data_IF_785444078804
#
_entry.id   IF_785444078804
#
_cell.length_a   1.000
_cell.length_b   1.000
_cell.length_c   1.000
_cell.angle_alpha   90.00
_cell.angle_beta   90.00
_cell.angle_gamma   90.00
#
_symmetry.space_group_name_H-M   'P 1'
#
loop_
_entity.id
_entity.type
_entity.pdbx_description
1 polymer ?
#
# COMPACT_ATOMS: atom_id res chain seq x y z
N UNK A 1 5.47 -5.22 17.57
CA UNK A 1 4.24 -6.04 16.96
C UNK A 1 3.37 -5.26 17.28
N UNK A 2 2.78 -4.34 18.27
CA UNK A 2 2.04 -3.72 18.38
C UNK A 2 1.33 -2.83 17.18
N UNK A 3 2.66 -1.86 16.69
CA UNK A 3 2.37 -1.39 15.21
C UNK A 3 1.85 -2.14 13.89
N UNK A 4 2.34 -2.97 13.34
CA UNK A 4 1.77 -3.97 12.81
C UNK A 4 0.05 -4.50 12.75
N UNK A 5 -0.17 -4.99 14.01
CA UNK A 5 -1.45 -4.96 14.58
C UNK A 5 -2.66 -3.94 14.50
N UNK A 6 -1.87 -3.12 14.82
CA UNK A 6 -2.67 -1.42 14.67
C UNK A 6 -3.10 -1.71 12.98
N UNK A 7 -1.83 -1.72 12.06
CA UNK A 7 -1.86 -1.67 10.46
C UNK A 7 -2.83 -2.99 9.98
N UNK A 8 -2.81 -3.65 10.35
CA UNK A 8 -3.70 -5.24 9.99
C UNK A 8 -5.20 -4.90 10.54
N UNK A 9 -5.27 -4.46 11.65
CA UNK A 9 -7.05 -4.23 11.87
C UNK A 9 -7.46 -2.83 10.77
N UNK A 10 -6.54 -1.88 11.11
CA UNK A 10 -6.74 -1.12 10.10
C UNK A 10 -7.52 -1.21 8.48
N UNK A 11 -6.54 -2.40 8.24
CA UNK A 11 -6.69 -2.56 6.61
C UNK A 11 -7.68 -3.73 6.69
N UNK A 12 -7.77 -4.22 7.67
CA UNK A 12 -8.88 -5.94 7.35
C UNK A 12 -10.25 -5.10 7.81
N UNK A 13 -10.81 -4.99 8.89
CA UNK A 13 -12.02 -3.94 9.16
C UNK A 13 -11.94 -3.83 8.07
N UNK A 14 -11.66 -2.86 6.97
CA UNK A 14 -12.15 -2.01 5.84
C UNK A 14 -12.48 -2.66 4.79
N UNK A 15 -11.46 -3.84 4.98
CA UNK A 15 -11.44 -4.77 3.58
C UNK A 15 -10.46 -4.54 2.44
N UNK A 16 -9.50 -4.04 3.00
CA UNK A 16 -8.15 -3.09 2.37
C UNK A 16 -7.42 -4.17 2.30
N UNK A 17 -7.86 -5.09 1.17
CA UNK A 17 -6.61 -6.30 1.10
C UNK A 17 -5.51 -6.02 0.01
N UNK A 18 -5.74 -4.82 -0.79
CA UNK A 18 -4.59 -4.19 -1.53
C UNK A 18 -3.57 -3.60 -0.86
N UNK A 19 -4.04 -2.88 0.32
CA UNK A 19 -3.02 -2.04 1.56
C UNK A 19 -2.51 -3.43 2.39
N UNK A 20 -2.95 -4.47 2.42
CA UNK A 20 -2.96 -5.70 3.01
C UNK A 20 -1.78 -6.22 2.24
N UNK A 21 -1.48 -6.81 0.99
CA UNK A 21 -0.46 -6.89 0.38
C UNK A 21 0.66 -6.36 0.04
N UNK A 22 0.07 -4.30 0.19
CA UNK A 22 1.41 -4.04 -0.09
C UNK A 22 2.32 -3.90 1.31
N UNK A 23 1.85 -4.20 2.53
CA UNK A 23 2.26 -4.41 3.88
C UNK A 23 2.62 -5.61 4.19
N UNK A 24 2.39 -6.59 3.49
CA UNK A 24 3.22 -8.12 3.77
C UNK A 24 4.50 -7.70 1.82
N UNK A 25 4.28 -7.20 1.82
CA UNK A 25 5.30 -6.89 0.22
C UNK A 25 6.65 -6.19 1.06
N UNK A 26 6.57 -4.92 2.07
CA UNK A 26 6.78 -4.06 2.63
C UNK A 26 7.95 -4.92 3.93
N UNK A 27 7.05 -5.96 4.33
CA UNK A 27 7.92 -7.03 5.46
C UNK A 27 8.82 -7.65 4.50
N UNK A 28 8.28 -8.48 3.54
CA UNK A 28 8.99 -9.20 2.90
C UNK A 28 10.60 -8.78 2.29
N UNK A 29 10.32 -7.52 1.42
CA UNK A 29 11.45 -6.51 1.03
C UNK A 29 12.70 -6.25 2.64
N UNK A 30 12.04 -5.91 3.94
CA UNK A 30 12.80 -6.34 5.43
C UNK A 30 13.41 -6.89 5.21
N UNK A 31 13.01 -8.41 5.19
CA UNK A 31 13.68 -9.86 4.97
C UNK A 31 14.56 -10.15 4.25
N UNK A 32 14.73 -9.48 2.86
CA UNK A 32 15.97 -9.91 2.14
C UNK A 32 16.92 -9.10 2.58
N UNK A 33 17.44 -7.93 3.50
CA UNK A 33 18.24 -7.68 4.45
C UNK A 33 18.84 -6.34 3.22
N UNK A 34 19.51 -5.37 3.55
CA UNK A 34 20.16 -4.65 3.04
C UNK A 34 20.74 -4.32 1.51
N UNK A 35 21.30 -5.65 1.21
CA UNK A 35 21.94 -5.40 -0.12
C UNK A 35 20.51 -5.36 -1.38
N UNK A 36 19.39 -5.62 -0.65
CA UNK A 36 18.34 -5.51 -1.50
C UNK A 36 17.88 -4.50 -1.93
N UNK A 37 18.17 -3.54 -0.87
CA UNK A 37 17.62 -2.16 -1.05
C UNK A 37 18.85 -1.21 -1.74
N UNK A 38 20.32 -1.64 -1.46
CA UNK A 38 21.46 -1.17 -2.07
C UNK A 38 20.90 -1.47 -4.18
N UNK A 39 20.47 -2.78 -4.29
CA UNK A 39 20.16 -2.68 -5.23
C UNK A 39 18.89 -2.43 -6.07
N UNK A 40 18.14 -1.66 -5.09
CA UNK A 40 16.74 -1.08 -5.89
C UNK A 40 16.86 0.12 -5.21
N UNK A 41 17.83 0.83 -4.93
CA UNK A 41 17.86 2.42 -4.72
C UNK A 41 17.35 3.34 -5.05
N UNK A 42 16.43 3.03 -6.57
CA UNK A 42 15.60 4.11 -7.15
C UNK A 42 14.30 3.55 -6.84
N UNK A 43 13.78 2.52 -6.45
CA UNK A 43 12.48 1.91 -6.11
C UNK A 43 11.46 2.05 -6.98
N UNK A 44 12.32 1.79 -8.26
CA UNK A 44 10.92 2.10 -9.46
C UNK A 44 10.32 0.61 -9.54
N UNK A 45 11.30 -0.51 -9.81
CA UNK A 45 9.96 -1.34 -9.85
C UNK A 45 9.62 -1.75 -8.73
N UNK A 46 9.64 -1.54 -7.32
CA UNK A 46 8.99 -1.63 -6.13
C UNK A 46 7.33 -0.67 -6.22
N UNK A 47 7.51 0.38 -6.96
CA UNK A 47 6.72 1.65 -6.80
C UNK A 47 5.27 0.77 -7.95
N UNK A 48 6.36 -0.13 -9.25
CA UNK A 48 5.36 -0.49 -10.07
C UNK A 48 4.50 -1.56 -9.80
N UNK A 49 5.40 -2.58 -8.84
CA UNK A 49 4.69 -3.74 -8.19
C UNK A 49 3.73 -3.25 -6.87
N UNK A 50 3.88 -2.25 -6.62
CA UNK A 50 2.88 -1.59 -5.63
C UNK A 50 1.48 -1.22 -6.25
N UNK A 51 1.79 -0.44 -7.33
CA UNK A 51 1.14 0.06 -8.39
C UNK A 51 -0.14 -1.12 -8.98
N UNK A 52 0.75 -2.45 -9.53
CA UNK A 52 -0.06 -3.59 -9.59
C UNK A 52 -0.69 -3.88 -8.66
N UNK A 53 -0.50 -4.21 -7.41
CA UNK A 53 -1.67 -4.39 -6.15
C UNK A 53 -2.53 -3.88 -5.81
N UNK A 54 -2.57 -2.24 -5.82
CA UNK A 54 -3.29 -1.47 -5.93
C UNK A 54 -4.56 -1.70 -7.63
N UNK A 55 -5.15 -2.61 -7.19
CA UNK A 55 -6.31 -3.06 -8.41
C UNK A 55 -7.96 -2.81 -7.59
N UNK A 56 -8.19 -2.89 -6.45
CA UNK A 56 -9.52 -2.76 -6.21
C UNK A 56 -9.88 -1.59 -5.15
N UNK A 57 -8.40 -0.86 -4.64
CA UNK A 57 -8.80 0.34 -3.56
C UNK A 57 -7.78 1.75 -4.57
N UNK A 58 -8.02 1.09 -5.83
CA UNK A 58 -7.57 2.07 -6.66
C UNK A 58 -8.94 3.51 -7.16
N UNK A 59 -8.97 4.91 -7.14
CA UNK A 59 -9.95 5.24 -7.46
C UNK A 59 -10.43 5.09 -8.84
N UNK A 60 -11.42 4.60 -9.31
CA UNK A 60 -12.51 4.67 -10.75
C UNK A 60 -13.16 5.95 -10.88
N UNK A 61 -13.32 6.46 -11.86
CA UNK A 61 -14.03 7.03 -12.24
C UNK A 61 -15.63 6.89 -12.79
N UNK A 62 -16.82 7.69 -11.81
CA UNK A 62 -17.70 7.05 -12.12
C UNK A 62 -18.63 7.09 -13.73
N UNK A 63 -19.47 6.59 -14.02
CA UNK A 63 -20.10 6.84 -15.08
C UNK A 63 -21.25 8.09 -14.51
N UNK A 64 -21.14 9.11 -15.57
CA UNK A 64 -21.73 10.11 -15.74
C UNK A 64 -24.04 9.99 -16.12
N UNK A 65 -24.26 8.32 -16.38
CA UNK A 65 -25.02 7.97 -16.61
C UNK A 65 -25.78 7.18 -15.51
N UNK A 66 -24.35 6.43 -14.51
CA UNK A 66 -25.19 6.03 -13.57
C UNK A 66 -25.24 6.36 -12.60
N UNK A 67 -26.60 6.55 -11.70
CA UNK A 67 -27.45 7.14 -10.23
C UNK A 67 -25.38 7.51 -9.25
N UNK A 68 -25.35 8.85 -8.75
CA UNK A 68 -24.42 8.91 -7.63
C UNK A 68 -24.53 8.08 -7.09
N UNK A 69 -23.95 6.79 -5.81
CA UNK A 69 -24.14 6.30 -4.89
C UNK A 69 -24.64 7.72 -3.86
N UNK A 70 -25.59 7.13 -2.69
CA UNK A 70 -25.63 7.68 -2.04
C UNK A 70 -25.04 7.79 -1.11
N UNK A 71 -24.53 8.69 0.17
CA UNK A 71 -23.80 8.07 1.46
C UNK A 71 -24.88 7.43 2.45
N UNK A 72 -24.54 5.98 2.59
CA UNK A 72 -25.23 5.35 3.49
C UNK A 72 -23.93 4.85 5.00
N UNK A 73 -24.23 5.29 6.47
CA UNK A 73 -23.14 4.95 7.05
C UNK A 73 -24.20 3.79 7.68
N UNK A 74 -23.16 2.92 8.31
CA UNK A 74 -23.71 1.91 9.15
C UNK A 74 -23.70 2.77 11.04
N UNK A 75 -24.72 2.23 10.94
CA UNK A 75 -25.18 2.61 12.66
C UNK A 75 -25.83 1.44 13.62
N UNK A 76 -24.32 0.71 14.35
CA UNK A 76 -24.81 -0.32 15.23
C UNK A 76 -24.49 -0.41 16.89
N UNK A 77 -24.95 -0.62 17.57
CA UNK A 77 -24.57 -0.80 19.00
C UNK A 77 -24.00 -1.02 19.47
N UNK A 78 -23.31 -0.48 20.85
CA UNK A 78 -21.87 -0.94 20.55
C UNK A 78 -21.33 -2.32 21.57
N UNK A 79 -22.31 -3.32 21.66
CA UNK A 79 -22.37 -4.46 21.76
C UNK A 79 -22.24 -5.59 20.13
N UNK A 80 -22.46 -4.51 19.47
CA UNK A 80 -22.64 -5.34 18.19
C UNK A 80 -21.63 -5.57 17.24
N UNK A 81 -20.96 -3.46 17.59
CA UNK A 81 -19.44 -3.38 17.26
C UNK A 81 -18.44 -3.72 17.98
N UNK A 82 -18.54 -4.15 19.50
CA UNK A 82 -17.45 -5.30 19.82
C UNK A 82 -17.53 -6.49 19.70
N UNK A 83 -18.88 -7.49 18.97
CA UNK A 83 -19.11 -7.95 18.82
C UNK A 83 -17.63 -8.44 16.67
N UNK A 84 -18.34 -7.64 16.30
CA UNK A 84 -18.19 -7.51 14.81
C UNK A 84 -16.54 -7.11 15.31
N UNK A 85 -15.61 -6.21 15.90
CA UNK A 85 -14.25 -5.67 16.22
C UNK A 85 -13.57 -7.42 16.42
N UNK A 86 -14.21 -8.35 17.54
CA UNK A 86 -13.65 -10.03 17.80
C UNK A 86 -13.58 -10.11 16.80
N UNK A 87 -15.06 -10.24 15.58
CA UNK A 87 -14.96 -11.35 14.28
C UNK A 87 -14.45 -10.63 13.31
N UNK A 88 -13.36 -9.92 13.17
CA UNK A 88 -12.69 -8.97 12.35
C UNK A 88 -13.93 -8.36 11.36
N UNK A 89 -15.03 -7.40 11.56
CA UNK A 89 -16.05 -7.33 10.64
C UNK A 89 -16.76 -8.37 10.05
N UNK A 90 -16.85 -9.39 10.70
CA UNK A 90 -17.66 -10.36 10.52
C UNK A 90 -16.46 -11.79 9.50
N UNK A 91 -15.37 -11.49 9.07
CA UNK A 91 -14.32 -12.31 8.75
C UNK A 91 -14.50 -13.13 9.38
N UNK A 92 -14.65 -13.68 10.57
CA UNK A 92 -14.50 -15.23 11.39
C UNK A 92 -16.02 -16.07 11.53
N UNK A 93 -16.86 -14.84 11.05
CA UNK A 93 -18.34 -15.56 11.40
C UNK A 93 -18.40 -16.42 10.35
N UNK A 94 -18.77 -17.61 10.66
CA UNK A 94 -19.58 -18.98 9.76
C UNK A 94 -20.79 -17.90 8.10
N UNK A 95 -20.97 -17.94 7.34
CA UNK A 95 -21.41 -17.81 5.95
C UNK A 95 -21.27 -16.22 6.11
N UNK A 96 -20.66 -15.44 6.43
CA UNK A 96 -20.83 -13.76 6.65
C UNK A 96 -20.52 -13.35 5.45
N UNK A 97 -20.47 -13.73 4.39
CA UNK A 97 -19.72 -13.08 3.22
C UNK A 97 -21.59 -12.62 2.75
N UNK A 98 -22.48 -13.39 2.83
CA UNK A 98 -24.12 -13.11 2.29
C UNK A 98 -24.71 -12.05 3.20
N UNK A 99 -24.39 -11.77 4.38
CA UNK A 99 -24.74 -11.34 5.36
C UNK A 99 -24.44 -9.91 5.76
N UNK A 100 -24.77 -8.53 6.06
CA UNK A 100 -24.13 -7.22 5.83
C UNK A 100 -24.79 -6.12 5.07
N UNK A 101 -24.24 -4.98 5.79
CA UNK A 101 -25.14 -3.73 4.67
C UNK A 101 -24.29 -3.33 3.39
N UNK A 102 -24.80 -3.08 2.34
CA UNK A 102 -24.05 -2.19 1.57
C UNK A 102 -24.10 -0.74 2.04
N UNK A 103 -22.58 -0.49 2.32
CA UNK A 103 -22.39 1.28 2.93
C UNK A 103 -21.68 2.31 1.85
N UNK A 104 -21.40 3.11 1.86
CA UNK A 104 -21.32 4.35 0.95
C UNK A 104 -21.05 5.48 1.88
N UNK A 105 -19.20 5.52 1.77
CA UNK A 105 -18.67 6.57 2.80
C UNK A 105 -17.88 7.79 1.85
N UNK A 106 -18.36 8.65 2.45
CA UNK A 106 -17.30 9.86 1.56
C UNK A 106 -15.74 9.85 2.23
N UNK A 107 -14.95 10.32 1.19
CA UNK A 107 -13.64 9.63 1.78
C UNK A 107 -13.07 10.94 2.93
N UNK A 108 -13.72 11.34 3.05
CA UNK A 108 -13.63 12.32 4.59
C UNK A 108 -13.22 11.67 6.08
N UNK A 109 -14.78 10.89 5.88
CA UNK A 109 -14.94 10.02 7.06
C UNK A 109 -14.66 8.04 6.23
N UNK A 110 -13.14 8.27 5.31
CA UNK A 110 -12.69 7.01 5.47
C UNK A 110 -12.09 6.06 6.26
N UNK A 111 -11.67 7.38 7.45
CA UNK A 111 -10.98 6.69 8.59
C UNK A 111 -11.73 6.59 9.88
N UNK A 112 -13.35 6.98 9.62
CA UNK A 112 -13.92 6.63 10.70
C UNK A 112 -14.53 5.38 10.88
N UNK A 113 -13.43 4.08 11.18
CA UNK A 113 -13.61 2.85 11.43
C UNK A 113 -15.28 2.49 12.13
N UNK A 114 -15.74 3.39 13.25
CA UNK A 114 -17.05 3.31 13.55
C UNK A 114 -18.04 2.98 12.48
N UNK A 115 -18.20 3.76 11.45
CA UNK A 115 -19.14 3.79 10.63
C UNK A 115 -19.09 2.54 9.27
N UNK A 116 -18.06 1.72 9.74
CA UNK A 116 -17.91 0.72 8.68
C UNK A 116 -18.45 -0.58 8.87
N UNK A 117 -18.72 -0.62 10.48
CA UNK A 117 -18.93 -1.68 10.96
C UNK A 117 -20.33 -2.82 10.55
N UNK A 118 -20.46 -4.27 10.40
CA UNK A 118 -21.36 -5.00 9.97
C UNK A 118 -21.54 -4.87 8.24
N UNK A 119 -20.58 -3.94 7.26
CA UNK A 119 -20.75 -3.82 6.15
C UNK A 119 -20.28 -5.49 5.35
N UNK A 120 -20.96 -5.30 3.90
CA UNK A 120 -20.49 -6.45 3.30
C UNK A 120 -19.87 -6.26 2.44
N UNK A 121 -20.35 -4.98 1.91
CA UNK A 121 -19.46 -3.73 0.70
C UNK A 121 -19.41 -2.58 1.30
N UNK A 122 -18.37 -1.83 1.32
CA UNK A 122 -18.11 -0.45 1.20
C UNK A 122 -17.40 0.25 -0.33
N UNK A 123 -18.58 1.04 -0.25
CA UNK A 123 -17.68 2.10 -1.91
C UNK A 123 -17.96 3.28 -1.04
N UNK A 124 -16.50 3.69 -1.43
CA UNK A 124 -15.50 5.24 -0.66
C UNK A 124 -15.65 6.21 -2.22
N UNK A 125 -16.35 7.44 -1.62
CA UNK A 125 -16.89 8.40 -2.73
C UNK A 125 -16.27 9.37 -2.36
N UNK A 126 -15.26 10.28 -3.83
CA UNK A 126 -14.26 11.48 -3.31
C UNK A 126 -15.44 12.75 -2.71
N UNK A 127 -14.65 13.45 -2.59
CA UNK A 127 -15.64 14.62 -2.37
C UNK A 127 -16.47 15.29 -3.48
N UNK A 128 -16.01 15.57 -4.41
CA UNK A 128 -16.46 15.92 -5.83
C UNK A 128 -17.46 15.06 -6.71
N UNK A 129 -18.01 13.82 -5.61
CA UNK A 129 -18.07 12.58 -6.08
C UNK A 129 -18.11 12.00 -7.87
N UNK A 130 -17.18 12.58 -8.11
CA UNK A 130 -17.37 11.73 -9.50
C UNK A 130 -16.10 10.95 -9.76
N UNK A 131 -14.98 10.43 -8.54
CA UNK A 131 -14.40 9.13 -8.84
C UNK A 131 -14.86 7.87 -7.68
N UNK A 132 -15.00 6.72 -7.33
CA UNK A 132 -15.37 5.94 -6.67
C UNK A 132 -14.22 4.62 -6.29
N UNK A 133 -14.00 3.81 -5.47
CA UNK A 133 -13.79 3.09 -5.47
C UNK A 133 -14.38 1.84 -4.46
N UNK A 134 -14.96 0.46 -4.96
CA UNK A 134 -15.62 -0.46 -3.92
C UNK A 134 -14.80 -1.41 -2.89
N UNK A 135 -14.55 -1.54 -2.21
CA UNK A 135 -14.09 -2.72 -1.62
C UNK A 135 -15.63 -3.83 -0.77
N UNK A 136 -14.86 -5.19 -1.20
CA UNK A 136 -15.79 -6.30 -0.71
C UNK A 136 -15.12 -6.99 0.32
N UNK A 137 -15.87 -7.49 1.28
CA UNK A 137 -15.64 -8.74 1.77
C UNK A 137 -15.54 -9.80 1.38
N UNK A 138 -13.65 -10.20 1.01
CA UNK A 138 -13.54 -11.57 0.46
C UNK A 138 -12.57 -12.38 1.98
N UNK A 139 -13.14 -13.57 1.95
CA UNK A 139 -12.52 -14.57 3.23
C UNK A 139 -11.62 -15.45 2.62
N UNK A 140 -11.21 -15.16 1.40
CA UNK A 140 -10.36 -16.21 0.81
C UNK A 140 -9.07 -15.46 0.64
N UNK A 141 -9.31 -13.88 0.34
CA UNK A 141 -7.90 -12.83 0.07
C UNK A 141 -7.57 -12.61 1.30
N UNK A 142 -8.79 -12.35 2.43
CA UNK A 142 -8.32 -12.25 4.10
C UNK A 142 -7.86 -13.44 4.12
N UNK A 143 -7.68 -14.61 4.45
CA UNK A 143 -7.10 -15.54 4.97
C UNK A 143 -5.35 -15.58 4.03
N UNK A 144 -5.71 -15.64 3.03
CA UNK A 144 -4.47 -15.61 2.66
C UNK A 144 -3.46 -14.67 2.71
N UNK A 145 -4.00 -13.39 2.69
CA UNK A 145 -3.46 -12.33 3.34
C UNK A 145 -2.90 -11.84 4.78
N UNK A 146 -3.79 -12.38 5.97
CA UNK A 146 -3.85 -12.94 6.98
C UNK A 146 -2.23 -13.52 7.43
N UNK A 147 -2.53 -14.80 6.78
CA UNK A 147 -1.41 -15.68 6.89
C UNK A 147 0.49 -15.71 6.45
N UNK A 148 -0.13 -14.99 4.98
CA UNK A 148 1.16 -13.86 4.58
C UNK A 148 1.58 -13.05 5.63
N UNK A 149 1.01 -12.21 6.30
CA UNK A 149 1.53 -11.75 7.24
C UNK A 149 2.42 -12.36 8.65
N UNK A 150 0.91 -13.59 9.13
CA UNK A 150 2.04 -14.02 10.43
C UNK A 150 3.16 -15.02 10.06
N UNK A 151 3.03 -15.22 8.69
CA UNK A 151 4.96 -16.16 8.62
C UNK A 151 5.69 -15.12 8.07
N UNK A 152 5.37 -13.84 7.99
CA UNK A 152 6.71 -12.79 7.45
C UNK A 152 6.77 -12.05 9.19
N UNK A 153 6.00 -11.88 9.95
CA UNK A 153 6.21 -11.80 11.20
C UNK A 153 6.34 -12.78 11.58
N UNK A 154 6.36 -13.80 11.86
CA UNK A 154 7.38 -15.20 12.57
C UNK A 154 8.51 -15.27 12.10
N UNK A 155 9.01 -15.02 10.94
CA UNK A 155 10.36 -14.98 10.05
C UNK A 155 11.21 -13.73 10.51
N UNK A 156 10.33 -12.39 10.31
CA UNK A 156 10.68 -11.36 11.49
C UNK A 156 11.44 -11.54 12.60
N UNK A 157 10.61 -12.19 13.69
CA UNK A 157 11.06 -12.42 15.01
C UNK A 157 11.85 -13.01 15.14
N UNK A 158 11.99 -14.53 13.90
CA UNK A 158 13.37 -15.33 13.86
C UNK A 158 14.58 -14.73 13.89
N UNK A 159 14.51 -14.03 12.91
CA UNK A 159 15.67 -13.93 11.89
C UNK A 159 16.33 -12.12 12.73
N UNK A 160 15.28 -11.52 13.54
CA UNK A 160 15.76 -10.67 13.74
C UNK A 160 17.17 -9.99 14.02
N UNK A 161 17.91 -10.67 15.18
CA UNK A 161 19.09 -10.97 15.69
C UNK A 161 20.07 -10.62 14.39
N UNK A 162 19.90 -11.78 13.49
CA UNK A 162 20.87 -11.56 12.27
C UNK A 162 20.76 -10.23 11.45
N UNK A 163 19.64 -10.15 11.00
CA UNK A 163 19.13 -8.67 10.07
C UNK A 163 19.74 -7.74 11.02
N UNK A 164 19.72 -7.33 11.98
CA UNK A 164 20.20 -6.62 12.54
C UNK A 164 21.81 -6.25 12.53
N UNK A 165 22.15 -7.36 12.89
CA UNK A 165 23.75 -7.54 12.86
C UNK A 165 24.11 -7.60 10.59
N UNK A 166 23.36 -7.63 10.07
CA UNK A 166 23.36 -7.35 8.67
C UNK A 166 23.03 -5.99 8.65
N UNK A 167 22.13 -5.57 9.05
CA UNK A 167 21.68 -4.23 8.81
C UNK A 167 23.22 -3.06 9.17
N UNK A 168 23.36 -3.58 10.61
CA UNK A 168 24.71 -2.68 10.99
C UNK A 168 25.99 -2.55 10.25
N UNK A 169 26.28 -3.74 9.83
CA UNK A 169 27.17 -4.31 8.91
C UNK A 169 27.20 -3.63 7.94
N UNK A 170 26.08 -3.36 6.83
CA UNK A 170 26.17 -2.91 5.39
C UNK A 170 25.82 -1.40 5.78
N UNK A 171 25.74 -0.84 6.63
CA UNK A 171 25.27 0.90 6.94
C UNK A 171 26.39 1.69 6.54
N UNK A 172 27.56 1.20 7.26
CA UNK A 172 28.36 2.47 7.03
C UNK A 172 29.09 2.42 5.34
N UNK A 173 28.88 1.56 4.80
CA UNK A 173 29.08 0.98 3.42
C UNK A 173 28.18 2.28 2.45
N UNK A 174 27.38 1.88 3.00
CA UNK A 174 25.61 2.30 2.41
C UNK A 174 25.40 3.51 2.44
N UNK A 175 26.32 4.19 3.41
CA UNK A 175 26.91 5.58 3.42
C UNK A 175 27.45 6.33 3.30
N UNK A 176 28.24 5.60 2.47
CA UNK A 176 29.54 6.22 1.88
C UNK A 176 29.41 7.26 0.62
N UNK A 177 30.19 8.33 0.82
CA UNK A 177 30.23 8.71 -0.39
C UNK A 177 30.69 8.62 -1.89
N UNK A 178 31.81 7.52 -1.45
CA UNK A 178 32.13 6.76 -2.83
C UNK A 178 30.81 5.40 -3.16
N UNK A 179 30.14 5.02 -2.61
CA UNK A 179 28.87 4.37 -2.91
C UNK A 179 27.50 5.16 -3.90
N UNK A 180 27.49 6.15 -3.69
CA UNK A 180 26.30 7.24 -3.63
C UNK A 180 27.09 7.77 -5.25
N UNK A 181 28.33 7.98 -5.55
CA UNK A 181 28.78 8.90 -6.55
C UNK A 181 28.45 7.92 -7.34
N UNK A 182 29.29 6.42 -6.98
CA UNK A 182 29.44 5.06 -8.08
C UNK A 182 27.52 4.94 -8.97
N UNK A 183 26.68 5.04 -7.39
CA UNK A 183 24.93 4.48 -7.79
C UNK A 183 24.64 5.44 -8.37
N UNK A 184 24.96 7.22 -8.71
CA UNK A 184 24.20 8.21 -9.41
C UNK A 184 25.22 8.66 -10.97
N UNK A 185 26.22 8.06 -10.36
CA UNK A 185 27.15 8.19 -12.09
C UNK A 185 26.57 7.25 -12.86
N UNK A 186 26.57 5.75 -12.51
CA UNK A 186 25.45 4.73 -13.34
C UNK A 186 23.85 5.67 -13.54
N UNK A 187 23.31 6.61 -13.27
CA UNK A 187 22.28 7.27 -13.89
C UNK A 187 22.87 8.31 -14.39
N UNK A 188 22.54 8.64 -15.78
CA UNK A 188 23.15 9.60 -16.80
C UNK A 188 21.97 10.89 -15.86
N UNK A 189 22.55 11.53 -15.78
CA UNK A 189 21.52 12.79 -15.01
C UNK A 189 21.19 13.61 -16.70
N UNK A 190 19.78 13.74 -16.63
CA UNK A 190 18.66 14.01 -17.75
C UNK A 190 19.45 15.35 -17.41
N UNK A 191 19.86 15.85 -18.14
CA UNK A 191 20.50 17.11 -17.72
C UNK A 191 21.62 18.00 -18.07
N UNK A 192 22.76 16.93 -19.10
CA UNK A 192 23.63 17.74 -19.73
C UNK A 192 23.27 17.78 -20.98
N UNK A 193 22.35 18.75 -21.27
CA UNK A 193 22.51 19.22 -22.80
C UNK A 193 22.47 20.59 -22.41
N UNK A 194 24.17 20.83 -22.49
CA UNK A 194 24.81 22.39 -22.61
C UNK A 194 25.83 22.07 -22.83
N UNK A 195 26.42 21.41 -24.01
CA UNK A 195 27.60 22.12 -24.51
C UNK A 195 27.41 21.59 -26.12
N UNK A 196 26.80 22.48 -26.68
CA UNK A 196 26.58 21.83 -28.46
C UNK A 196 27.73 23.22 -28.26
N UNK A 197 28.60 23.49 -29.48
CA UNK A 197 29.77 24.11 -29.58
C UNK A 197 29.71 25.19 -30.02
N UNK A 198 29.77 26.33 -29.83
CA UNK A 198 30.62 27.66 -30.25
C UNK A 198 31.33 27.56 -30.85
N UNK A 199 31.28 27.07 -32.08
CA UNK A 199 32.68 26.72 -33.04
C UNK A 199 32.44 27.85 -34.26
N UNK A 200 33.10 29.00 -34.26
CA UNK A 200 34.11 29.36 -35.20
C UNK A 200 33.45 28.98 -36.32
N UNK A 201 32.44 30.38 -37.23
CA UNK A 201 32.44 30.62 -38.76
C UNK A 201 33.83 32.35 -38.55
N UNK A 202 34.93 31.54 -38.94
CA UNK A 202 35.67 32.00 -39.91
C UNK A 202 35.59 31.86 -41.23
N UNK A 203 35.35 32.75 -42.14
CA UNK A 203 34.67 33.34 -43.82
C UNK A 203 36.54 32.86 -45.07
N UNK A 204 35.82 32.80 -45.81
CA UNK A 204 36.25 32.75 -47.42
C UNK A 204 35.53 32.40 -48.64
N UNK A 205 34.98 32.91 -49.46
CA UNK A 205 35.36 34.45 -50.26
C UNK A 205 34.90 33.58 -51.49
N UNK A 206 34.29 34.13 -52.44
CA UNK A 206 34.23 34.52 -53.61
C UNK A 206 33.02 35.53 -53.87
#
# INVERSE_FOLDING_TARGET
>A
MRMVVNFYLRAVLRFHYDTLSAINLAIEDTLRGPTFFANHADMATRRQDLKALTVTEAWQKLDPSDPVPQARHGRLSRWRRALLLLTLNGHLLPFANGFGSTLVIEAAHRENWREVYGARQITYLNATRTTAYTVVRNRRRFWVESLRLVRNCLALRRGKAQLEAEWQGGYAGMTSEDFWRNKLSAFPMAGDTTSMGLDHVQGHGV
#
